data_IF_009133219739
#
_entry.id   IF_009133219739
#
_cell.length_a   1.000
_cell.length_b   1.000
_cell.length_c   1.000
_cell.angle_alpha   90.00
_cell.angle_beta   90.00
_cell.angle_gamma   90.00
#
_symmetry.space_group_name_H-M   'P 1'
#
loop_
_entity.id
_entity.type
_entity.pdbx_description
1 polymer ?
#
# COMPACT_ATOMS: atom_id res chain seq x y z
N UNK A 1 45.45 -11.70 -0.35
CA UNK A 1 44.99 -10.67 -0.32
C UNK A 1 44.05 -10.16 -1.46
N UNK A 2 44.31 -10.32 -2.93
CA UNK A 2 43.60 -9.95 -3.94
C UNK A 2 42.08 -10.64 -4.23
N UNK A 3 42.21 -11.70 -3.53
CA UNK A 3 41.10 -12.77 -3.98
C UNK A 3 40.24 -12.52 -2.41
N UNK A 4 40.17 -11.84 -1.70
CA UNK A 4 39.71 -11.36 -0.43
C UNK A 4 38.97 -10.21 -0.94
N UNK A 5 39.90 -9.07 -1.19
CA UNK A 5 38.84 -8.16 -2.32
C UNK A 5 37.86 -7.88 -3.24
N UNK A 6 38.24 -8.88 -3.93
CA UNK A 6 37.13 -9.36 -5.04
C UNK A 6 36.00 -10.31 -4.52
N UNK A 7 36.52 -10.72 -3.46
CA UNK A 7 34.61 -11.37 -2.68
C UNK A 7 33.99 -10.48 -1.95
N UNK A 8 34.80 -9.74 -1.15
CA UNK A 8 34.25 -8.47 -0.37
C UNK A 8 33.51 -7.62 -1.17
N UNK A 9 33.81 -7.13 -2.26
CA UNK A 9 32.96 -6.44 -3.65
C UNK A 9 32.15 -6.99 -4.27
N UNK A 10 32.48 -8.35 -4.59
CA UNK A 10 30.96 -9.36 -4.67
C UNK A 10 30.02 -9.15 -3.76
N UNK A 11 30.24 -9.31 -2.72
CA UNK A 11 29.50 -9.11 -1.42
C UNK A 11 28.74 -7.79 -1.57
N UNK A 12 29.50 -7.06 -1.48
CA UNK A 12 29.34 -5.90 -1.45
C UNK A 12 27.86 -5.08 -2.35
N UNK A 13 28.34 -5.64 -3.89
CA UNK A 13 27.50 -5.57 -4.67
C UNK A 13 26.10 -5.89 -4.84
N UNK A 14 26.49 -7.58 -4.09
CA UNK A 14 25.34 -8.32 -4.05
C UNK A 14 23.96 -7.59 -2.95
N UNK A 15 24.51 -7.02 -2.07
CA UNK A 15 24.03 -6.40 -0.52
C UNK A 15 22.92 -5.18 -1.07
N UNK A 16 24.05 -4.51 -1.84
CA UNK A 16 23.34 -2.75 -2.69
C UNK A 16 22.28 -3.73 -3.57
N UNK A 17 22.47 -4.83 -4.34
CA UNK A 17 21.28 -5.13 -4.96
C UNK A 17 19.87 -5.64 -4.10
N UNK A 18 20.49 -6.20 -3.16
CA UNK A 18 19.27 -6.69 -2.17
C UNK A 18 18.63 -5.04 -1.69
N UNK A 19 18.98 -4.27 -0.96
CA UNK A 19 19.03 -3.17 -0.55
C UNK A 19 17.86 -1.95 -1.86
N UNK A 20 18.71 -2.16 -2.59
CA UNK A 20 17.62 -1.36 -3.43
C UNK A 20 16.41 -2.27 -3.85
N UNK A 21 16.47 -3.88 -4.07
CA UNK A 21 15.24 -4.58 -4.42
C UNK A 21 13.89 -3.70 -2.99
N UNK A 22 14.69 -3.67 -1.77
CA UNK A 22 13.76 -3.79 -0.64
C UNK A 22 13.16 -2.33 -0.70
N UNK A 23 14.02 -1.32 -0.84
CA UNK A 23 13.46 -0.07 -1.07
C UNK A 23 12.77 0.46 -2.22
N UNK A 24 12.59 -0.29 -3.29
CA UNK A 24 11.99 -0.55 -4.31
C UNK A 24 10.43 -0.58 -4.66
N UNK A 25 10.59 -2.35 -3.79
CA UNK A 25 9.18 -3.31 -4.20
C UNK A 25 8.74 -3.34 -2.78
N UNK A 26 9.70 -3.82 -2.13
CA UNK A 26 8.37 -4.39 -0.05
C UNK A 26 7.96 -3.36 0.34
N UNK A 27 9.12 -2.01 0.46
CA UNK A 27 8.52 -1.15 1.45
C UNK A 27 7.28 -0.23 1.15
N UNK A 28 7.35 -0.04 -0.53
CA UNK A 28 6.27 1.02 -1.11
C UNK A 28 4.57 -0.16 -0.99
N UNK A 29 4.81 -1.73 -1.63
CA UNK A 29 4.08 -2.40 -1.20
C UNK A 29 3.42 -2.47 0.21
N UNK A 30 4.41 -2.44 1.25
CA UNK A 30 3.51 -2.52 2.91
C UNK A 30 3.22 -1.48 3.21
N UNK A 31 3.46 -0.26 2.59
CA UNK A 31 3.05 1.17 3.01
C UNK A 31 1.81 1.24 2.52
N UNK A 32 1.67 0.93 1.18
CA UNK A 32 0.19 1.16 0.13
C UNK A 32 -0.93 0.33 1.25
N UNK A 33 -0.09 -0.99 0.96
CA UNK A 33 -1.26 -2.21 1.76
C UNK A 33 -1.66 -1.76 3.33
N UNK A 34 -1.20 -0.93 4.25
CA UNK A 34 -1.62 -0.10 5.22
C UNK A 34 -2.40 0.80 4.96
N UNK A 35 -2.19 1.96 4.09
CA UNK A 35 -2.77 2.89 3.23
C UNK A 35 -4.66 2.31 3.47
N UNK A 36 -4.45 1.39 2.40
CA UNK A 36 -5.56 0.58 1.87
C UNK A 36 -6.55 0.35 3.42
N UNK A 37 -5.85 0.20 3.87
CA UNK A 37 -6.83 -0.58 5.38
C UNK A 37 -6.66 0.76 5.79
N UNK A 38 -6.06 1.90 5.99
CA UNK A 38 -6.90 2.72 6.88
C UNK A 38 -8.07 3.83 5.83
N UNK A 39 -7.96 3.61 4.72
CA UNK A 39 -8.79 4.02 3.72
C UNK A 39 -10.15 3.44 3.88
N UNK A 40 -10.42 2.07 4.14
CA UNK A 40 -11.35 0.79 4.36
C UNK A 40 -11.74 1.22 5.36
N UNK A 41 -10.70 1.25 6.44
CA UNK A 41 -11.55 1.55 8.21
C UNK A 41 -12.15 3.00 7.90
N UNK A 42 -11.37 4.29 7.06
CA UNK A 42 -12.41 5.50 7.43
C UNK A 42 -13.82 5.55 7.32
N UNK A 43 -14.05 4.95 5.31
CA UNK A 43 -15.13 4.61 5.26
C UNK A 43 -16.24 3.57 5.79
N UNK A 44 -15.61 2.78 6.93
CA UNK A 44 -16.50 1.94 7.35
C UNK A 44 -16.96 3.26 8.53
N UNK A 45 -16.41 3.91 9.44
CA UNK A 45 -16.68 4.66 10.15
C UNK A 45 -18.06 5.66 9.82
N UNK A 46 -17.74 6.54 8.24
CA UNK A 46 -18.44 7.05 8.12
C UNK A 46 -20.08 6.27 7.78
N UNK A 47 -19.68 5.37 7.33
CA UNK A 47 -21.28 4.14 7.59
C UNK A 47 -21.85 3.95 8.67
N UNK A 48 -20.93 3.80 9.51
CA UNK A 48 -21.21 3.68 11.11
C UNK A 48 -21.85 4.90 11.59
N UNK A 49 -21.65 5.95 11.47
CA UNK A 49 -21.89 7.24 12.12
C UNK A 49 -23.36 7.66 11.19
N UNK A 50 -23.47 7.32 10.24
CA UNK A 50 -24.49 7.32 9.35
C UNK A 50 -25.72 6.57 9.68
N UNK A 51 -25.13 5.47 10.20
CA UNK A 51 -26.04 4.17 10.89
C UNK A 51 -26.58 4.92 12.48
N UNK A 52 -25.90 5.46 12.92
CA UNK A 52 -26.06 5.99 14.80
C UNK A 52 -26.79 7.15 14.64
N UNK A 53 -26.98 8.00 13.29
CA UNK A 53 -27.56 9.53 12.96
C UNK A 53 -29.10 9.09 13.63
N UNK A 54 -29.62 10.18 14.34
CA UNK A 54 -30.80 10.12 14.67
C UNK A 54 -31.87 10.55 13.50
N UNK A 55 -31.54 11.47 12.96
CA UNK A 55 -32.29 12.13 11.99
C UNK A 55 -32.14 11.75 10.33
N UNK A 56 -32.49 11.33 9.49
CA UNK A 56 -32.16 11.34 7.75
C UNK A 56 -31.17 12.09 7.27
N UNK A 57 -31.79 14.02 8.00
CA UNK A 57 -31.01 15.10 7.45
C UNK A 57 -29.28 14.68 7.84
N UNK A 58 -28.76 14.34 8.92
CA UNK A 58 -27.51 14.03 9.87
C UNK A 58 -27.00 12.71 9.00
N UNK A 59 -27.52 11.65 8.58
CA UNK A 59 -27.32 10.49 8.06
C UNK A 59 -27.04 10.96 6.34
N UNK A 60 -27.71 11.98 5.81
CA UNK A 60 -27.76 12.27 4.68
C UNK A 60 -26.00 13.26 4.50
N UNK A 61 -26.15 13.87 5.46
CA UNK A 61 -24.70 14.34 5.44
C UNK A 61 -23.25 13.71 5.83
N UNK A 62 -23.69 12.40 7.25
CA UNK A 62 -22.60 11.62 7.43
C UNK A 62 -22.12 11.04 5.72
N UNK A 63 -23.05 10.87 5.14
CA UNK A 63 -22.75 10.07 3.59
C UNK A 63 -22.33 10.51 2.94
N UNK A 64 -22.43 12.29 2.49
CA UNK A 64 -21.30 13.17 2.06
C UNK A 64 -19.96 12.69 1.54
N UNK A 65 -19.36 11.83 2.85
CA UNK A 65 -17.81 12.03 2.68
C UNK A 65 -17.77 10.54 2.12
N UNK A 66 -18.38 9.63 1.94
CA UNK A 66 -18.18 8.17 1.35
C UNK A 66 -17.58 8.43 -0.38
N UNK A 67 -18.00 9.19 -1.32
CA UNK A 67 -17.64 9.52 -2.43
C UNK A 67 -16.21 9.40 -2.37
N UNK A 68 -15.29 10.27 -1.47
CA UNK A 68 -14.43 11.23 -1.14
C UNK A 68 -13.65 9.99 -0.70
N UNK A 69 -13.77 8.93 0.31
CA UNK A 69 -13.38 8.35 0.67
C UNK A 69 -12.86 7.03 -0.11
N UNK A 70 -14.36 6.78 -1.16
CA UNK A 70 -13.96 5.81 -2.20
C UNK A 70 -12.80 5.97 -2.90
N UNK A 71 -12.57 7.30 -3.28
CA UNK A 71 -11.63 8.26 -4.36
C UNK A 71 -10.35 7.44 -3.57
N UNK A 72 -10.07 7.64 -2.43
CA UNK A 72 -8.58 7.82 -2.32
C UNK A 72 -8.58 6.52 -1.52
N UNK A 73 -9.53 5.09 -1.12
CA UNK A 73 -8.83 4.18 -1.31
C UNK A 73 -8.71 3.35 -2.77
N UNK A 74 -9.75 3.70 -3.90
CA UNK A 74 -8.90 3.61 -5.34
C UNK A 74 -7.57 4.06 -5.41
N UNK A 75 -7.67 5.43 -5.34
CA UNK A 75 -6.08 6.03 -5.49
C UNK A 75 -4.89 4.65 -4.72
N UNK A 76 -5.45 4.35 -3.35
CA UNK A 76 -4.50 3.80 -2.52
C UNK A 76 -4.38 2.21 -3.64
N UNK A 77 -5.27 1.85 -3.66
CA UNK A 77 -5.21 0.80 -4.82
C UNK A 77 -3.98 0.45 -6.29
N UNK A 78 -4.80 1.83 -6.37
CA UNK A 78 -3.61 1.64 -7.47
C UNK A 78 -2.07 1.94 -7.56
N UNK A 79 -2.00 2.53 -6.74
CA UNK A 79 -0.47 2.73 -6.34
C UNK A 79 0.19 1.51 -5.37
N UNK A 80 -1.00 0.75 -4.64
CA UNK A 80 -0.45 -0.50 -4.79
C UNK A 80 -0.29 -1.69 -5.94
N UNK A 81 -1.17 -1.57 -6.61
CA UNK A 81 -0.97 -2.64 -7.98
C UNK A 81 0.18 -1.94 -8.61
N UNK A 82 0.60 -0.87 -8.46
CA UNK A 82 2.37 -0.45 -9.26
C UNK A 82 3.36 -1.21 -8.66
N UNK A 83 3.14 -1.50 -7.35
CA UNK A 83 4.50 -1.76 -6.65
C UNK A 83 4.62 -3.67 -7.09
N UNK A 84 3.20 -4.04 -7.04
CA UNK A 84 3.23 -5.68 -7.37
C UNK A 84 3.26 -5.51 -9.36
N UNK A 85 5.16 -5.61 -9.57
CA UNK A 85 5.35 -5.32 -10.91
C UNK A 85 6.54 -6.32 -11.59
N UNK A 86 7.01 -6.86 -10.18
CA UNK A 86 7.76 -8.38 -10.79
C UNK A 86 6.60 -9.29 -11.36
N UNK A 87 7.80 -9.65 -12.70
CA UNK A 87 6.98 -10.75 -12.99
C UNK A 87 6.96 -12.34 -12.43
N UNK A 88 7.77 -12.37 -11.44
CA UNK A 88 7.90 -13.51 -10.56
C UNK A 88 6.43 -13.47 -9.85
N UNK A 89 5.85 -12.75 -9.58
CA UNK A 89 4.51 -12.73 -8.46
C UNK A 89 3.20 -12.58 -9.60
N UNK A 90 3.07 -12.58 -10.77
CA UNK A 90 2.17 -12.62 -11.78
C UNK A 90 2.08 -14.67 -12.11
N UNK A 91 3.64 -14.63 -12.31
CA UNK A 91 3.47 -16.24 -12.44
C UNK A 91 3.58 -17.60 -10.81
N UNK A 92 2.26 -17.71 -10.47
CA UNK A 92 1.92 -18.75 -9.71
C UNK A 92 1.68 -19.35 -10.42
N UNK A 93 1.47 -21.38 -11.30
CA UNK A 93 0.60 -21.99 -11.62
C UNK A 93 -0.25 -22.41 -10.92
#
# INVERSE_FOLDING_TARGET
>A
MALMVVVDYRRLLHIEEEVATINTDAVPGIYYSTSIRSSWFAGFVVVQDAYNSDTDAERRTALEALPKNDQQLEENIELYRRTVSRGDDRKMP
#
